data_IF_651972202336
#
_entry.id   IF_651972202336
#
_cell.length_a   1.000
_cell.length_b   1.000
_cell.length_c   1.000
_cell.angle_alpha   90.00
_cell.angle_beta   90.00
_cell.angle_gamma   90.00
#
_symmetry.space_group_name_H-M   'P 1'
#
loop_
_entity.id
_entity.type
_entity.pdbx_description
1 polymer ?
#
# COMPACT_ATOMS: atom_id res chain seq x y z
N UNK A 1 -5.65 -9.73 -10.46
CA UNK A 1 -6.37 -8.20 -10.19
C UNK A 1 -6.05 -7.83 -8.49
N UNK A 2 -4.79 -6.77 -8.68
CA UNK A 2 -4.29 -6.74 -7.76
C UNK A 2 -4.16 -4.85 -7.44
N UNK A 3 -4.85 -4.18 -8.21
CA UNK A 3 -4.64 -2.84 -8.92
C UNK A 3 -6.01 -2.01 -7.29
N UNK A 4 -6.55 -2.65 -6.97
CA UNK A 4 -7.51 -1.62 -6.27
C UNK A 4 -7.46 -1.98 -4.39
N UNK A 5 -6.46 -3.28 -3.87
CA UNK A 5 -6.46 -3.64 -2.49
C UNK A 5 -6.20 -2.80 -1.68
N UNK A 6 -5.23 -1.63 -2.25
CA UNK A 6 -4.60 -0.72 -0.77
C UNK A 6 -5.25 -0.01 -0.26
N UNK A 7 -6.57 0.50 -0.95
CA UNK A 7 -7.30 1.54 -0.25
C UNK A 7 -8.21 1.26 0.35
N UNK A 8 -8.64 0.20 0.11
CA UNK A 8 -9.77 -0.96 0.91
C UNK A 8 -8.85 -1.30 1.99
N UNK A 9 -7.87 -2.10 1.71
CA UNK A 9 -6.92 -2.42 2.90
C UNK A 9 -6.61 -1.62 4.16
N UNK A 10 -6.21 -0.34 3.45
CA UNK A 10 -5.69 0.39 4.52
C UNK A 10 -7.15 0.68 5.59
N UNK A 11 -8.49 1.68 4.61
CA UNK A 11 -9.36 1.79 5.13
C UNK A 11 -9.78 0.73 6.28
N UNK A 12 -9.81 -0.57 6.30
CA UNK A 12 -9.93 -1.33 7.09
C UNK A 12 -9.37 -1.48 8.09
N UNK A 13 -7.83 -1.54 7.81
CA UNK A 13 -6.67 -1.60 9.20
C UNK A 13 -6.93 -0.37 9.82
N UNK A 14 -7.24 1.16 8.93
CA UNK A 14 -7.61 2.09 10.29
C UNK A 14 -9.08 1.74 11.14
N UNK A 15 -10.20 1.31 10.61
CA UNK A 15 -11.42 0.65 11.62
C UNK A 15 -10.65 -0.05 12.18
N UNK A 16 -10.24 -0.96 12.14
CA UNK A 16 -9.61 -2.05 12.89
C UNK A 16 -8.81 -1.34 14.07
N UNK A 17 -7.85 -0.02 13.59
CA UNK A 17 -6.62 0.83 15.35
C UNK A 17 -8.16 0.97 15.82
N UNK A 18 -8.89 2.25 15.47
CA UNK A 18 -9.77 2.35 16.00
C UNK A 18 -10.87 1.61 16.77
N UNK A 19 -11.03 0.72 16.75
CA UNK A 19 -11.65 -0.21 17.37
C UNK A 19 -10.73 -1.30 18.90
N UNK A 20 -8.95 -1.17 18.39
CA UNK A 20 -8.19 -1.25 19.42
C UNK A 20 -8.00 -0.56 20.53
N UNK A 21 -8.14 0.88 19.75
CA UNK A 21 -7.68 1.92 21.01
C UNK A 21 -7.38 3.51 20.48
N UNK A 22 -6.99 4.49 20.93
CA UNK A 22 -6.85 5.91 20.12
C UNK A 22 -5.59 6.52 20.06
N UNK A 23 -4.44 5.77 19.03
CA UNK A 23 -2.97 6.37 18.89
C UNK A 23 -2.92 7.80 18.86
N UNK A 24 -2.22 8.06 19.71
CA UNK A 24 -1.26 9.89 19.74
C UNK A 24 -1.33 10.22 17.94
N UNK A 25 -0.89 8.96 16.96
CA UNK A 25 -0.42 9.04 15.56
C UNK A 25 -0.32 7.70 15.04
N UNK A 26 -0.89 7.75 13.68
CA UNK A 26 -0.32 7.07 13.01
C UNK A 26 0.26 7.06 11.56
N UNK A 27 1.53 6.40 11.13
CA UNK A 27 2.24 6.42 10.21
C UNK A 27 1.97 5.25 9.01
N UNK A 28 2.22 5.49 7.93
CA UNK A 28 1.86 4.67 6.74
C UNK A 28 3.27 4.74 6.16
N UNK A 29 3.71 3.38 6.26
CA UNK A 29 4.93 3.04 5.60
C UNK A 29 4.14 1.90 4.32
N UNK A 30 5.04 2.47 2.98
CA UNK A 30 4.94 1.50 1.65
C UNK A 30 6.23 1.25 0.88
N UNK A 31 6.18 0.03 0.96
CA UNK A 31 7.59 -0.39 0.15
C UNK A 31 7.69 0.03 -1.17
N UNK A 32 6.74 0.05 -2.29
CA UNK A 32 6.34 0.29 -3.28
C UNK A 32 4.74 1.64 -3.59
N UNK A 33 4.88 2.89 -3.94
CA UNK A 33 3.82 3.86 -3.87
C UNK A 33 3.62 4.01 -5.95
N UNK A 34 2.38 3.93 -6.19
CA UNK A 34 2.32 3.77 -7.66
C UNK A 34 1.16 4.74 -7.58
N UNK A 35 1.75 6.22 -7.94
CA UNK A 35 1.39 6.90 -8.32
C UNK A 35 0.22 6.77 -9.67
N UNK A 36 -0.95 7.86 -9.35
CA UNK A 36 -2.32 8.03 -10.27
C UNK A 36 -3.20 6.77 -9.99
N UNK A 37 -3.39 5.66 -8.78
CA UNK A 37 -3.80 4.65 -8.69
C UNK A 37 -4.45 4.90 -7.25
N UNK A 38 -4.93 6.19 -6.37
CA UNK A 38 -5.10 6.32 -5.29
C UNK A 38 -6.98 6.98 -5.51
N UNK A 39 -8.01 6.16 -4.99
CA UNK A 39 -9.34 6.55 -4.25
C UNK A 39 -9.46 7.28 -2.78
N UNK A 40 -8.60 7.36 -2.49
CA UNK A 40 -8.70 8.21 -1.11
C UNK A 40 -7.23 8.89 -1.19
N UNK A 41 -7.61 10.43 -0.25
CA UNK A 41 -6.45 10.90 -0.49
C UNK A 41 -5.65 10.65 0.60
N UNK A 42 -4.82 9.43 1.04
CA UNK A 42 -4.24 9.43 2.19
C UNK A 42 -2.77 8.99 1.30
N UNK A 43 -1.67 9.15 2.00
CA UNK A 43 -0.58 9.42 1.85
C UNK A 43 0.43 8.81 2.44
N UNK A 44 1.63 8.24 2.07
CA UNK A 44 2.57 7.12 2.74
C UNK A 44 3.47 8.40 3.79
N UNK A 45 3.90 8.14 4.69
CA UNK A 45 5.08 8.97 5.36
C UNK A 45 6.30 8.48 4.97
N UNK A 46 6.51 7.17 5.04
CA UNK A 46 7.19 6.24 4.30
C UNK A 46 7.27 6.00 2.61
N UNK A 47 8.29 5.57 1.89
CA UNK A 47 7.68 5.35 0.46
C UNK A 47 9.82 4.52 0.43
N UNK A 48 9.60 3.49 -0.03
CA UNK A 48 10.56 2.36 -0.59
C UNK A 48 10.93 3.16 -2.29
N UNK A 49 9.68 2.92 -3.23
CA UNK A 49 10.04 3.27 -4.06
C UNK A 49 8.60 4.04 -4.83
N UNK A 50 8.68 5.02 -5.46
CA UNK A 50 7.63 5.96 -6.05
C UNK A 50 8.26 5.27 -7.97
N UNK A 51 6.65 4.73 -7.97
CA UNK A 51 6.47 3.97 -9.65
C UNK A 51 4.82 5.17 -10.03
N UNK A 52 5.67 5.13 -11.09
CA UNK A 52 4.29 5.73 -12.20
C UNK A 52 3.24 4.10 -13.38
N UNK A 53 2.10 4.15 -12.80
CA UNK A 53 2.06 2.81 -13.09
C UNK A 53 0.39 3.26 -14.62
N UNK A 54 0.44 3.35 -15.49
CA UNK A 54 -0.37 3.04 -16.23
C UNK A 54 -1.75 1.53 -16.04
N UNK A 55 -2.88 2.11 -16.53
CA UNK A 55 -3.62 1.08 -16.64
C UNK A 55 -3.44 -0.18 -17.34
N UNK A 56 -3.41 -1.13 -16.61
CA UNK A 56 -3.14 -2.64 -17.06
C UNK A 56 -1.66 -3.01 -16.33
N UNK A 57 -0.64 -2.38 -16.10
CA UNK A 57 0.43 -2.54 -15.88
C UNK A 57 -0.01 -3.13 -14.40
N UNK A 58 1.36 -4.31 -13.94
CA UNK A 58 1.18 -4.99 -13.09
C UNK A 58 2.31 -4.61 -11.74
N UNK A 59 2.93 -4.44 -10.87
CA UNK A 59 3.59 -4.27 -9.51
C UNK A 59 3.74 -5.48 -9.00
N UNK A 60 4.48 -6.39 -8.73
CA UNK A 60 4.99 -7.73 -8.11
C UNK A 60 6.11 -7.22 -7.11
N UNK A 61 5.77 -7.16 -5.82
CA UNK A 61 7.23 -7.04 -4.81
C UNK A 61 7.59 -8.68 -4.46
N UNK A 62 8.81 -8.61 -5.12
CA UNK A 62 9.27 -10.25 -4.58
C UNK A 62 10.53 -10.21 -3.67
N UNK A 63 10.34 -10.79 -2.53
CA UNK A 63 11.09 -10.80 -1.09
C UNK A 63 11.91 -11.77 -1.60
N UNK A 64 13.82 -11.76 -1.27
CA UNK A 64 14.34 -13.12 -1.68
C UNK A 64 14.39 -14.15 -0.92
N UNK A 65 13.32 -14.04 -0.17
CA UNK A 65 13.17 -15.51 0.41
C UNK A 65 12.20 -16.27 -0.43
N UNK A 66 11.28 -15.68 -0.87
CA UNK A 66 9.82 -15.98 -1.94
C UNK A 66 10.43 -16.19 -3.56
N UNK A 67 11.60 -16.05 -3.70
CA UNK A 67 12.27 -15.82 -5.51
C UNK A 67 12.10 -17.72 -5.95
N UNK A 68 11.00 -17.37 -6.37
CA UNK A 68 11.28 -19.06 -7.27
C UNK A 68 12.09 -18.08 -8.36
N UNK A 69 13.59 -18.45 -8.61
CA UNK A 69 14.10 -18.00 -9.75
C UNK A 69 13.16 -19.10 -10.67
N UNK A 70 12.74 -18.15 -11.69
CA UNK A 70 12.59 -18.90 -13.12
C UNK A 70 12.92 -18.05 -14.54
#
# INVERSE_FOLDING_TARGET
>A
MMFFLLDEVLKAAMSSMDSYGRPNSIELLVLIDRRYKREIPIQANYCGAKIDTFKGDKVNVVWNENSKKT
#
